data_IF_996647518666
#
_entry.id   IF_996647518666
#
_cell.length_a   1.000
_cell.length_b   1.000
_cell.length_c   1.000
_cell.angle_alpha   90.00
_cell.angle_beta   90.00
_cell.angle_gamma   90.00
#
_symmetry.space_group_name_H-M   'P 1'
#
loop_
_entity.id
_entity.type
_entity.pdbx_description
1 polymer ?
#
# COMPACT_ATOMS: atom_id res chain seq x y z
N UNK A 1 13.58 13.03 10.56
CA UNK A 1 13.98 11.97 9.96
C UNK A 1 13.98 12.01 8.60
N UNK A 2 15.71 11.76 7.78
CA UNK A 2 15.79 11.53 6.57
C UNK A 2 15.27 9.99 6.02
N UNK A 3 15.23 9.85 5.03
CA UNK A 3 15.18 8.77 4.32
C UNK A 3 16.65 7.74 4.59
N UNK A 4 17.77 8.34 4.50
CA UNK A 4 19.24 7.67 5.17
C UNK A 4 19.35 7.23 6.26
N UNK A 5 19.11 8.05 7.00
CA UNK A 5 18.77 8.32 8.53
C UNK A 5 17.88 6.91 9.16
N UNK A 6 16.69 6.74 8.50
CA UNK A 6 15.93 5.65 9.08
C UNK A 6 16.69 4.72 8.16
N UNK A 7 17.48 4.32 6.88
CA UNK A 7 17.66 2.97 6.53
C UNK A 7 18.92 2.82 7.33
N UNK A 8 19.88 3.74 7.98
CA UNK A 8 20.62 3.53 9.15
C UNK A 8 20.35 3.02 9.87
N UNK A 9 18.83 3.56 10.81
CA UNK A 9 18.64 3.30 11.79
C UNK A 9 18.05 1.58 12.03
N UNK A 10 17.45 1.33 10.32
CA UNK A 10 16.56 0.27 10.54
C UNK A 10 17.96 -0.83 10.27
N UNK A 11 19.09 -1.03 9.63
CA UNK A 11 20.19 -1.70 9.89
C UNK A 11 21.02 -1.62 11.27
N UNK A 12 20.59 -0.67 12.11
CA UNK A 12 21.01 -1.43 13.46
C UNK A 12 20.06 -2.20 14.34
N UNK A 13 18.73 -1.92 14.24
CA UNK A 13 18.28 -2.54 14.93
C UNK A 13 17.65 -4.15 13.44
N UNK A 14 19.01 -4.42 13.12
CA UNK A 14 18.35 -5.78 12.40
C UNK A 14 17.26 -6.27 11.49
N UNK A 15 16.58 -4.68 11.21
CA UNK A 15 15.55 -4.79 10.22
C UNK A 15 16.18 -4.31 8.57
N UNK A 16 15.78 -5.25 7.49
CA UNK A 16 16.65 -5.26 5.74
C UNK A 16 16.04 -4.00 5.42
N UNK A 17 17.04 -2.77 5.36
CA UNK A 17 16.43 -1.79 4.65
C UNK A 17 15.39 -1.79 3.50
N UNK A 18 15.75 -2.84 2.54
CA UNK A 18 14.64 -3.16 1.24
C UNK A 18 13.16 -3.27 1.85
N UNK A 19 12.65 -4.07 3.26
CA UNK A 19 11.59 -4.08 3.97
C UNK A 19 10.67 -2.58 4.17
N UNK A 20 11.97 -1.85 5.13
CA UNK A 20 11.18 -0.67 5.04
C UNK A 20 11.07 0.48 3.46
N UNK A 21 11.92 0.31 2.39
CA UNK A 21 11.43 0.74 1.37
C UNK A 21 10.58 0.14 0.58
N UNK A 22 10.24 -0.89 0.66
CA UNK A 22 8.58 -1.00 0.47
C UNK A 22 7.21 -0.72 1.03
N UNK A 23 7.10 -0.26 2.14
CA UNK A 23 6.54 0.44 2.12
C UNK A 23 5.42 1.67 1.47
N UNK A 24 4.64 1.36 1.06
CA UNK A 24 4.15 2.37 0.41
C UNK A 24 3.44 3.56 0.89
N UNK A 25 3.40 3.86 2.12
CA UNK A 25 3.45 5.16 2.57
C UNK A 25 4.72 5.74 2.10
N UNK A 26 5.78 5.77 2.49
CA UNK A 26 7.25 5.56 1.98
C UNK A 26 7.88 6.24 0.83
N UNK A 27 7.65 5.15 -0.24
CA UNK A 27 7.60 5.08 -1.81
C UNK A 27 6.88 5.95 -2.60
N UNK A 28 5.74 6.24 -1.88
CA UNK A 28 4.63 6.39 -2.84
C UNK A 28 4.09 7.50 -1.84
N UNK A 29 4.65 8.88 -1.10
CA UNK A 29 3.56 9.38 -0.14
C UNK A 29 2.79 10.56 -0.61
N UNK A 30 2.40 10.51 -1.67
CA UNK A 30 1.60 11.41 -2.50
C UNK A 30 0.29 10.84 -2.63
N UNK A 31 0.48 9.26 -3.09
CA UNK A 31 -1.01 8.65 -3.12
C UNK A 31 -1.35 7.44 -1.92
N UNK A 32 -0.84 7.36 -1.10
CA UNK A 32 -0.28 6.46 0.31
C UNK A 32 0.06 7.35 1.70
N UNK A 33 -1.07 7.71 2.04
CA UNK A 33 -0.94 8.32 3.84
C UNK A 33 -1.87 7.75 4.98
N UNK A 34 -0.85 7.75 5.69
CA UNK A 34 -1.49 7.08 7.25
C UNK A 34 -2.86 8.23 7.90
N UNK A 35 -3.70 7.63 7.64
CA UNK A 35 -4.73 8.80 8.47
C UNK A 35 -4.81 8.53 9.85
N UNK A 36 -4.97 7.28 10.42
CA UNK A 36 -5.14 6.63 12.11
C UNK A 36 -4.21 5.68 12.32
N UNK A 37 -3.54 5.35 13.47
CA UNK A 37 -3.31 4.22 13.85
C UNK A 37 -3.06 4.11 15.38
N UNK A 38 -3.02 2.73 15.98
CA UNK A 38 -3.24 2.06 16.64
C UNK A 38 -2.67 1.49 17.35
N UNK A 39 -3.04 0.45 18.21
CA UNK A 39 -2.19 -0.99 18.14
C UNK A 39 -2.96 -2.10 17.82
N UNK A 40 -3.97 -1.79 16.64
CA UNK A 40 -4.63 -2.51 16.92
C UNK A 40 -4.90 -2.63 14.89
N UNK A 41 -5.08 -1.67 14.75
CA UNK A 41 -4.95 -1.15 12.98
C UNK A 41 -3.67 -0.40 12.28
N UNK A 42 -3.75 -0.17 12.01
CA UNK A 42 -3.76 1.18 10.78
C UNK A 42 -4.29 1.29 9.52
N UNK A 43 -4.92 2.44 9.33
CA UNK A 43 -5.29 3.02 8.44
C UNK A 43 -5.09 4.38 7.42
N UNK A 44 -5.17 3.70 6.20
CA UNK A 44 -4.06 4.11 5.39
C UNK A 44 -5.21 4.84 3.67
N UNK A 45 -5.00 6.26 3.79
CA UNK A 45 -5.72 6.33 3.02
C UNK A 45 -5.13 6.38 1.18
N UNK A 46 -5.72 5.63 0.05
CA UNK A 46 -4.97 5.67 -1.29
C UNK A 46 -5.69 6.77 -2.06
N UNK A 47 -5.25 7.49 -2.84
CA UNK A 47 -5.65 8.58 -3.59
C UNK A 47 -4.83 8.65 -4.52
N UNK A 48 -5.36 7.88 -5.51
CA UNK A 48 -4.75 8.37 -6.79
C UNK A 48 -5.41 9.81 -7.43
N UNK A 49 -4.86 10.61 -8.10
CA UNK A 49 -5.18 11.30 -8.83
C UNK A 49 -4.57 11.89 -10.61
N UNK A 50 -5.79 11.73 -11.08
CA UNK A 50 -4.66 12.41 -12.58
C UNK A 50 -3.89 13.15 -12.12
N UNK A 51 -2.07 12.14 -12.98
CA UNK A 51 -0.80 13.25 -13.33
C UNK A 51 -0.19 13.04 -12.06
N UNK A 52 -0.36 11.89 -11.03
CA UNK A 52 -0.08 11.34 -9.81
C UNK A 52 1.14 10.29 -10.47
N UNK A 53 0.84 9.72 -11.68
CA UNK A 53 1.13 8.17 -12.57
C UNK A 53 1.00 6.82 -11.62
N UNK A 54 1.38 5.62 -12.22
CA UNK A 54 0.56 4.52 -11.39
C UNK A 54 1.02 4.41 -10.11
N UNK A 55 -0.18 3.76 -9.46
CA UNK A 55 -0.03 3.50 -7.91
C UNK A 55 0.80 2.92 -7.64
N UNK A 56 1.55 3.45 -6.35
CA UNK A 56 3.50 2.72 -6.20
C UNK A 56 4.17 2.40 -7.21
N UNK A 57 4.90 3.52 -7.43
CA UNK A 57 6.04 3.59 -8.48
C UNK A 57 6.73 2.23 -7.82
N UNK A 58 6.51 1.43 -8.44
CA UNK A 58 8.02 0.50 -8.04
C UNK A 58 6.71 -0.79 -7.03
N UNK A 59 7.52 -1.96 -6.52
CA UNK A 59 6.96 -2.78 -5.77
C UNK A 59 6.86 -2.43 -4.41
N UNK A 60 5.76 -2.66 -3.82
CA UNK A 60 5.71 -2.04 -2.08
C UNK A 60 5.23 -3.80 -1.29
N UNK A 61 4.43 -3.59 -0.29
CA UNK A 61 4.51 -4.69 0.57
C UNK A 61 2.88 -4.17 1.28
N UNK A 62 2.05 -5.41 1.50
CA UNK A 62 0.84 -4.88 2.53
C UNK A 62 0.72 -6.45 3.04
N UNK A 63 0.64 -5.51 4.48
CA UNK A 63 0.29 -6.90 5.26
C UNK A 63 -0.96 -6.95 5.15
N UNK A 64 -1.95 -8.11 5.29
CA UNK A 64 -3.66 -8.35 5.46
C UNK A 64 -4.19 -6.96 5.85
N UNK A 65 -5.25 -6.86 5.14
CA UNK A 65 -5.83 -5.89 5.17
C UNK A 65 -7.21 -5.56 4.60
N UNK A 66 -8.11 -4.80 5.01
CA UNK A 66 -9.62 -4.91 4.28
C UNK A 66 -9.44 -3.44 3.76
N UNK A 67 -10.12 -3.17 2.24
CA UNK A 67 -10.12 -2.17 1.35
C UNK A 67 -11.51 -1.57 0.98
N UNK A 68 -11.75 -0.80 1.51
CA UNK A 68 -13.15 0.10 1.56
C UNK A 68 -13.01 0.88 0.28
N UNK A 69 -13.66 0.59 -0.85
CA UNK A 69 -13.81 1.84 -2.12
C UNK A 69 -14.78 3.19 -2.35
N UNK A 70 -14.22 4.00 -2.17
CA UNK A 70 -15.12 5.08 -2.73
C UNK A 70 -15.45 5.70 -3.29
N UNK A 71 -14.69 5.31 -4.25
CA UNK A 71 -14.98 5.67 -6.09
C UNK A 71 -14.29 4.08 -7.18
N UNK A 72 -15.37 4.43 -8.32
CA UNK A 72 -14.82 3.44 -9.10
C UNK A 72 -13.28 3.09 -9.17
N UNK A 73 -13.11 2.16 -9.85
CA UNK A 73 -11.60 2.06 -9.79
C UNK A 73 -11.34 0.88 -10.53
N UNK A 74 -10.48 0.87 -11.75
CA UNK A 74 -10.01 -0.29 -12.82
C UNK A 74 -8.56 -0.14 -12.42
N UNK A 75 -7.95 -1.34 -12.56
CA UNK A 75 -6.26 -1.13 -12.19
C UNK A 75 -5.93 -2.68 -12.56
N UNK A 76 -4.94 -2.45 -12.74
CA UNK A 76 -3.62 -3.99 -12.73
C UNK A 76 -2.72 -4.04 -12.02
N UNK A 77 -2.69 -5.21 -11.35
CA UNK A 77 -2.18 -5.97 -10.30
C UNK A 77 -0.93 -6.77 -10.80
N UNK A 78 0.53 -6.78 -10.23
CA UNK A 78 1.22 -7.47 -11.02
C UNK A 78 1.91 -7.73 -9.38
N UNK A 79 1.73 -9.46 -9.37
CA UNK A 79 2.15 -10.39 -7.97
C UNK A 79 3.70 -10.17 -8.09
N UNK A 80 4.01 -10.79 -6.84
CA UNK A 80 5.64 -11.08 -6.45
C UNK A 80 6.06 -12.21 -7.52
N UNK A 81 5.25 -12.90 -7.80
CA UNK A 81 5.58 -13.91 -8.75
C UNK A 81 5.77 -13.91 -10.35
N UNK A 82 5.12 -12.58 -10.71
CA UNK A 82 5.18 -12.05 -12.30
C UNK A 82 3.22 -11.87 -12.59
N UNK A 83 2.35 -12.70 -11.85
CA UNK A 83 1.47 -12.92 -12.14
C UNK A 83 0.69 -11.38 -12.05
N UNK A 84 -0.08 -11.37 -13.30
CA UNK A 84 -0.78 -10.09 -13.56
C UNK A 84 -2.44 -9.94 -13.18
N UNK A 85 -3.31 -9.62 -12.43
CA UNK A 85 -4.51 -9.35 -12.09
C UNK A 85 -5.08 -8.06 -12.51
N UNK A 86 -6.03 -8.04 -13.47
CA UNK A 86 -6.97 -6.69 -14.18
C UNK A 86 -8.33 -6.96 -13.16
N UNK A 87 -8.59 -5.86 -12.72
CA UNK A 87 -10.72 -6.06 -12.61
C UNK A 87 -10.55 -4.48 -12.33
N UNK A 88 -11.89 -4.40 -11.70
CA UNK A 88 -12.59 -2.77 -11.55
C UNK A 88 -13.27 -3.28 -9.87
N UNK A 89 -13.95 -2.49 -9.17
CA UNK A 89 -14.30 -2.21 -8.22
C UNK A 89 -15.49 -0.95 -8.57
N UNK A 90 -16.29 -0.89 -7.77
CA UNK A 90 -17.57 0.24 -7.79
C UNK A 90 -16.96 0.79 -6.29
N UNK A 91 -17.83 1.90 -6.14
CA UNK A 91 -17.76 2.68 -4.65
C UNK A 91 -18.99 1.93 -4.05
N UNK A 92 -18.17 1.67 -2.46
CA UNK A 92 -19.04 1.13 -1.75
C UNK A 92 -18.42 -0.48 -1.46
N UNK A 93 -18.40 -1.08 -2.84
CA UNK A 93 -17.26 -2.25 -2.18
C UNK A 93 -16.35 -2.49 -1.30
N UNK A 94 -16.44 -3.59 -0.47
CA UNK A 94 -15.65 -3.83 0.43
C UNK A 94 -14.51 -5.22 -0.03
N UNK A 95 -13.59 -5.75 0.34
CA UNK A 95 -12.78 -6.53 -0.05
C UNK A 95 -11.87 -6.63 0.95
N UNK A 96 -11.65 -8.05 0.99
CA UNK A 96 -10.34 -8.28 2.12
C UNK A 96 -8.97 -9.14 1.25
N UNK A 97 -8.24 -9.02 1.33
CA UNK A 97 -6.53 -9.11 0.92
C UNK A 97 -5.45 -10.13 2.16
N UNK A 98 -5.18 -10.94 1.68
CA UNK A 98 -4.00 -11.46 2.10
C UNK A 98 -3.04 -10.30 2.80
N UNK A 99 -1.99 -10.99 2.84
CA UNK A 99 -0.99 -10.05 2.91
C UNK A 99 -0.03 -10.04 1.69
N UNK A 100 0.63 -9.27 0.80
CA UNK A 100 1.41 -9.61 -0.58
C UNK A 100 2.18 -8.47 -0.24
N UNK A 101 3.03 -9.03 -1.34
CA UNK A 101 4.00 -8.23 -2.38
C UNK A 101 3.79 -7.62 -4.01
N UNK A 102 3.53 -6.51 -4.51
CA UNK A 102 2.96 -6.15 -5.67
C UNK A 102 2.86 -4.98 -6.09
N UNK A 103 2.91 -4.91 -7.34
CA UNK A 103 3.15 -3.52 -8.25
C UNK A 103 1.53 -3.05 -8.55
N UNK A 104 1.04 -2.08 -8.34
CA UNK A 104 -0.18 -1.58 -9.03
C UNK A 104 -0.05 -0.17 -10.18
N UNK A 105 -0.92 -0.44 -10.89
CA UNK A 105 -0.54 0.38 -12.28
C UNK A 105 -2.30 0.45 -12.07
N UNK A 106 -2.77 2.24 -12.01
CA UNK A 106 -4.00 2.63 -12.67
C UNK A 106 -3.99 2.63 -13.58
N UNK A 107 -5.18 1.95 -14.31
CA UNK A 107 -5.59 1.79 -15.57
C UNK A 107 -6.24 2.60 -16.30
N UNK A 108 -7.40 3.33 -15.18
CA UNK A 108 -8.24 4.47 -16.06
C UNK A 108 -7.90 6.08 -15.53
N UNK A 109 -8.21 6.97 -15.98
CA UNK A 109 -7.83 8.15 -15.97
C UNK A 109 -8.64 9.30 -14.52
N UNK A 110 -9.51 7.81 -14.20
CA UNK A 110 -10.43 8.72 -13.03
C UNK A 110 -9.52 9.00 -11.62
N UNK A 111 -9.90 10.12 -10.77
CA UNK A 111 -9.50 10.06 -9.83
C UNK A 111 -9.84 8.75 -8.93
N UNK A 112 -9.25 8.56 -8.24
CA UNK A 112 -9.69 6.93 -7.16
C UNK A 112 -9.40 7.01 -5.39
N UNK A 113 -10.10 6.91 -5.10
CA UNK A 113 -9.74 6.88 -3.36
C UNK A 113 -10.33 5.57 -2.64
N UNK A 114 -9.53 5.39 -1.94
CA UNK A 114 -9.43 4.24 -0.84
C UNK A 114 -9.46 3.65 0.69
N UNK A 115 -9.72 3.48 1.27
CA UNK A 115 -9.40 3.21 2.77
C UNK A 115 -8.92 1.72 2.52
N UNK A 116 -7.82 1.57 2.77
CA UNK A 116 -7.03 0.48 3.72
C UNK A 116 -6.83 0.38 5.05
N UNK A 117 -7.72 -1.18 5.31
CA UNK A 117 -7.31 -1.12 7.44
C UNK A 117 -6.59 -2.05 7.39
N UNK A 118 -5.55 -2.11 7.83
CA UNK A 118 -4.33 -3.09 8.39
C UNK A 118 -4.88 -3.70 9.65
N UNK A 119 -5.09 -4.86 9.47
CA UNK A 119 -5.25 -5.47 10.72
C UNK A 119 -4.12 -6.13 11.22
N UNK A 120 -3.76 -5.62 12.93
CA UNK A 120 -2.99 -5.75 13.40
C UNK A 120 -3.19 -7.14 14.17
N UNK A 121 -2.62 -8.57 13.95
CA UNK A 121 -2.62 -9.59 14.68
C UNK A 121 -1.46 -10.08 15.21
N UNK A 122 -1.24 -11.18 15.29
CA UNK A 122 0.07 -11.70 16.37
C UNK A 122 1.06 -11.40 15.16
N UNK A 123 0.58 -11.84 14.02
CA UNK A 123 2.10 -11.60 12.53
C UNK A 123 2.03 -10.38 11.77
N UNK A 124 1.08 -9.54 12.72
CA UNK A 124 1.79 -8.19 11.91
C UNK A 124 2.77 -7.84 11.84
N UNK A 125 3.30 -7.17 10.56
CA UNK A 125 4.12 -6.47 10.30
C UNK A 125 4.02 -5.28 9.61
N UNK A 126 4.59 -3.85 10.10
CA UNK A 126 3.97 -2.65 9.14
C UNK A 126 4.73 -2.47 7.53
N UNK A 127 4.01 -1.89 7.25
CA UNK A 127 4.15 -2.23 5.40
C UNK A 127 6.01 -2.06 5.42
N UNK A 128 6.45 -1.53 6.35
CA UNK A 128 8.21 -1.60 6.37
C UNK A 128 8.72 -2.91 6.57
N UNK A 129 8.04 -4.24 6.77
CA UNK A 129 8.38 -5.10 6.78
C UNK A 129 8.25 -6.55 7.70
#
# INVERSE_FOLDING_TARGET
>A
MTRREALGLLAALGVPATAFAQDPTVIAPKTYRVMFENDRVRVIEYNNRPGLGPCGRGRHYHPAHLDIFLSEFTGQMTKEDGTVVRGSVKAGDVRWYEAETHEVEVVDKAASRIIMVEIKGPNWKPSTG
#
